data_IF_311737884390
#
_entry.id   IF_311737884390
#
_cell.length_a   1.000
_cell.length_b   1.000
_cell.length_c   1.000
_cell.angle_alpha   90.00
_cell.angle_beta   90.00
_cell.angle_gamma   90.00
#
_symmetry.space_group_name_H-M   'P 1'
#
loop_
_entity.id
_entity.type
_entity.pdbx_description
1 polymer ?
#
# COMPACT_ATOMS: atom_id res chain seq x y z
N UNK A 1 -19.67 -9.19 -19.65
CA UNK A 1 -18.60 -7.93 -18.87
C UNK A 1 -17.24 -8.49 -19.08
N UNK A 2 -16.44 -7.28 -19.48
CA UNK A 2 -15.27 -7.60 -19.66
C UNK A 2 -14.49 -7.53 -18.04
N UNK A 3 -13.48 -8.06 -17.94
CA UNK A 3 -12.51 -7.68 -16.56
C UNK A 3 -12.80 -6.19 -15.57
N UNK A 4 -12.62 -5.34 -16.98
CA UNK A 4 -12.42 -3.99 -16.65
C UNK A 4 -13.66 -3.76 -16.12
N UNK A 5 -14.88 -3.65 -16.72
CA UNK A 5 -15.50 -3.53 -16.27
C UNK A 5 -16.46 -3.98 -14.73
N UNK A 6 -15.78 -4.91 -14.97
CA UNK A 6 -16.24 -6.36 -13.23
C UNK A 6 -15.49 -5.36 -12.43
N UNK A 7 -14.09 -4.67 -12.31
CA UNK A 7 -13.30 -4.09 -11.41
C UNK A 7 -13.93 -2.88 -11.22
N UNK A 8 -15.04 -2.40 -12.47
CA UNK A 8 -15.21 -0.92 -12.49
C UNK A 8 -16.68 -0.92 -11.57
N UNK A 9 -16.91 -1.92 -11.57
CA UNK A 9 -18.05 -2.69 -10.54
C UNK A 9 -17.68 -2.79 -9.34
N UNK A 10 -16.46 -2.93 -8.86
CA UNK A 10 -15.86 -3.42 -7.67
C UNK A 10 -16.48 -5.27 -7.60
N UNK A 11 -15.81 -5.66 -8.53
CA UNK A 11 -15.95 -7.67 -8.29
C UNK A 11 -15.18 -7.83 -9.19
N UNK A 12 -14.36 -7.57 -7.77
CA UNK A 12 -12.58 -8.36 -8.23
C UNK A 12 -12.39 -9.89 -8.33
N UNK A 13 -13.45 -10.69 -7.39
CA UNK A 13 -13.32 -11.72 -7.30
C UNK A 13 -13.65 -12.59 -9.03
N UNK A 14 -14.68 -11.99 -9.64
CA UNK A 14 -15.14 -11.97 -10.98
C UNK A 14 -14.59 -11.85 -11.86
N UNK A 15 -13.61 -10.78 -11.70
CA UNK A 15 -12.64 -9.94 -12.84
C UNK A 15 -11.65 -10.94 -12.86
N UNK A 16 -10.87 -11.59 -11.48
CA UNK A 16 -9.91 -12.92 -11.56
C UNK A 16 -10.21 -14.19 -12.28
N UNK A 17 -11.99 -14.22 -12.11
CA UNK A 17 -12.32 -15.08 -12.62
C UNK A 17 -12.39 -15.71 -14.26
N UNK A 18 -12.99 -14.49 -14.78
CA UNK A 18 -12.90 -13.99 -16.13
C UNK A 18 -11.58 -14.26 -16.21
N UNK A 19 -10.54 -13.43 -16.04
CA UNK A 19 -8.83 -13.22 -16.33
C UNK A 19 -7.99 -14.40 -16.48
N UNK A 20 -8.34 -15.43 -15.48
CA UNK A 20 -7.98 -17.12 -15.27
C UNK A 20 -8.48 -17.51 -16.12
N UNK A 21 -9.88 -17.75 -16.96
CA UNK A 21 -10.78 -18.19 -17.71
C UNK A 21 -9.71 -18.22 -19.32
N UNK A 22 -9.76 -16.80 -19.72
CA UNK A 22 -9.20 -16.03 -20.31
C UNK A 22 -7.50 -16.44 -20.88
N UNK A 23 -7.05 -16.82 -19.65
CA UNK A 23 -5.77 -17.37 -19.82
C UNK A 23 -5.41 -18.73 -19.97
N UNK A 24 -6.35 -19.61 -19.81
CA UNK A 24 -6.05 -20.74 -20.20
C UNK A 24 -6.79 -21.39 -21.79
N UNK A 25 -7.12 -20.49 -22.28
CA UNK A 25 -7.05 -20.14 -23.90
C UNK A 25 -6.27 -19.65 -24.35
N UNK A 26 -5.97 -18.77 -23.89
CA UNK A 26 -4.61 -17.77 -24.29
C UNK A 26 -3.41 -17.89 -23.26
N UNK A 27 -2.56 -18.54 -23.10
CA UNK A 27 -1.40 -19.10 -22.38
C UNK A 27 -0.44 -17.70 -22.23
N UNK A 28 -0.75 -17.06 -23.31
CA UNK A 28 1.01 -16.21 -23.66
C UNK A 28 0.28 -14.75 -23.79
N UNK A 29 -0.89 -14.22 -23.09
CA UNK A 29 -1.16 -13.19 -23.02
C UNK A 29 -0.73 -12.65 -21.80
N UNK A 30 0.22 -11.48 -22.28
CA UNK A 30 1.00 -10.91 -20.95
C UNK A 30 0.29 -10.07 -20.34
N UNK A 31 -0.60 -8.92 -20.97
CA UNK A 31 -1.69 -8.37 -20.81
C UNK A 31 -2.48 -8.73 -19.70
N UNK A 32 -3.45 -9.82 -20.16
CA UNK A 32 -4.15 -10.47 -19.08
C UNK A 32 -3.66 -11.13 -17.99
N UNK A 33 -2.41 -11.58 -18.52
CA UNK A 33 -1.73 -11.89 -17.18
C UNK A 33 -1.04 -11.28 -15.75
N UNK A 34 -0.82 -9.99 -16.47
CA UNK A 34 -0.17 -8.37 -15.30
C UNK A 34 -1.59 -8.16 -14.95
N UNK A 35 -2.59 -8.41 -15.64
CA UNK A 35 -4.25 -7.68 -15.27
C UNK A 35 -4.76 -8.97 -13.71
N UNK A 36 -4.25 -9.80 -13.70
CA UNK A 36 -4.88 -10.93 -13.49
C UNK A 36 -3.50 -10.97 -11.84
N UNK A 37 -2.36 -11.00 -12.01
CA UNK A 37 -1.50 -10.54 -10.62
C UNK A 37 -1.80 -9.64 -10.00
N UNK A 38 -2.30 -8.38 -10.49
CA UNK A 38 -2.68 -7.74 -9.91
C UNK A 38 -4.07 -7.67 -9.19
N UNK A 39 -5.14 -7.95 -9.98
CA UNK A 39 -6.19 -8.78 -9.01
C UNK A 39 -6.04 -9.52 -7.92
N UNK A 40 -5.00 -10.64 -8.20
CA UNK A 40 -4.53 -11.64 -6.97
C UNK A 40 -4.16 -10.72 -6.31
N UNK A 41 -2.77 -9.80 -6.10
CA UNK A 41 -2.90 -8.77 -4.92
C UNK A 41 -3.96 -8.45 -3.75
N UNK A 42 -5.14 -7.74 -5.04
CA UNK A 42 -5.74 -7.20 -4.23
C UNK A 42 -6.69 -8.24 -3.45
N UNK A 43 -6.81 -9.22 -4.21
CA UNK A 43 -7.60 -10.21 -3.46
C UNK A 43 -6.77 -11.59 -2.28
N UNK A 44 -5.74 -10.73 -1.65
CA UNK A 44 -4.77 -10.95 -0.72
C UNK A 44 -4.07 -12.97 -1.18
N UNK A 45 -4.54 -13.07 -2.76
CA UNK A 45 -3.75 -14.21 -3.17
C UNK A 45 -2.37 -14.21 -3.61
N UNK A 46 -1.19 -13.79 -2.72
CA UNK A 46 0.41 -13.58 -3.08
C UNK A 46 0.87 -14.75 -3.48
N UNK A 47 0.44 -15.86 -2.96
CA UNK A 47 1.37 -16.95 -3.55
C UNK A 47 0.65 -16.90 -5.39
N UNK A 48 -0.23 -17.12 -5.47
CA UNK A 48 -1.31 -16.95 -6.69
C UNK A 48 -0.80 -16.11 -7.48
N UNK A 49 -0.51 -14.60 -7.17
CA UNK A 49 0.14 -13.51 -7.82
C UNK A 49 1.84 -13.81 -8.22
N UNK A 50 2.27 -14.32 -7.22
CA UNK A 50 3.99 -14.56 -7.67
C UNK A 50 4.16 -15.86 -8.40
N UNK A 51 3.06 -16.73 -8.76
CA UNK A 51 3.27 -17.30 -9.62
C UNK A 51 3.55 -16.63 -11.30
N UNK A 52 2.17 -16.19 -11.44
CA UNK A 52 1.84 -15.05 -11.91
C UNK A 52 3.25 -13.86 -12.81
N UNK A 53 3.66 -13.77 -11.74
CA UNK A 53 4.77 -12.71 -11.96
C UNK A 53 5.91 -13.69 -12.25
N UNK A 54 6.28 -14.38 -11.71
CA UNK A 54 7.74 -15.42 -12.52
C UNK A 54 7.13 -15.84 -13.97
N UNK A 55 6.17 -16.14 -14.40
CA UNK A 55 5.87 -16.13 -15.71
C UNK A 55 5.86 -14.78 -16.56
N UNK A 56 5.61 -13.91 -16.00
CA UNK A 56 5.88 -12.46 -16.92
C UNK A 56 7.69 -11.99 -16.59
N UNK A 57 8.12 -13.04 -15.93
CA UNK A 57 9.43 -12.77 -15.86
C UNK A 57 10.60 -12.88 -16.63
N UNK A 58 10.07 -13.86 -16.93
CA UNK A 58 10.89 -15.41 -17.87
C UNK A 58 10.97 -14.87 -19.50
N UNK A 59 10.22 -13.59 -20.01
CA UNK A 59 9.79 -13.01 -21.04
C UNK A 59 11.33 -12.44 -21.63
N UNK A 60 12.27 -12.15 -20.79
CA UNK A 60 13.32 -11.43 -21.10
C UNK A 60 13.64 -10.43 -20.01
N UNK A 61 14.56 -9.64 -20.39
CA UNK A 61 15.80 -9.08 -19.78
C UNK A 61 15.03 -7.79 -18.79
N UNK A 62 14.21 -6.84 -19.81
CA UNK A 62 13.23 -5.68 -19.05
C UNK A 62 12.04 -6.21 -18.54
N UNK A 63 12.05 -7.48 -18.68
CA UNK A 63 10.54 -8.15 -17.82
C UNK A 63 11.10 -8.73 -16.74
N UNK A 64 12.00 -9.30 -16.62
CA UNK A 64 12.83 -9.73 -15.30
C UNK A 64 12.90 -8.31 -14.40
N UNK A 65 14.10 -7.08 -14.82
CA UNK A 65 14.39 -6.00 -13.72
C UNK A 65 12.92 -5.61 -13.77
N UNK A 66 11.90 -5.26 -14.41
CA UNK A 66 10.94 -4.95 -14.22
C UNK A 66 9.59 -5.62 -12.69
N UNK A 67 9.98 -6.85 -12.79
CA UNK A 67 9.33 -8.13 -12.00
C UNK A 67 10.41 -7.95 -10.51
N UNK A 68 11.51 -7.21 -10.57
CA UNK A 68 12.04 -7.41 -9.20
C UNK A 68 11.58 -6.34 -8.50
N UNK A 69 11.10 -5.15 -8.53
CA UNK A 69 10.15 -4.08 -7.51
C UNK A 69 9.03 -5.14 -7.17
N UNK A 70 8.23 -5.76 -8.11
CA UNK A 70 6.99 -6.29 -7.83
C UNK A 70 7.14 -7.73 -6.66
N UNK A 71 8.26 -8.32 -7.02
CA UNK A 71 8.51 -9.54 -6.13
C UNK A 71 8.88 -9.02 -4.47
N UNK A 72 9.71 -7.75 -4.66
CA UNK A 72 9.62 -7.00 -3.28
C UNK A 72 8.66 -6.59 -2.90
N UNK A 73 8.20 -5.82 -3.62
CA UNK A 73 6.70 -5.38 -3.06
C UNK A 73 6.04 -6.68 -2.46
N UNK A 74 5.89 -7.72 -3.09
CA UNK A 74 4.72 -8.59 -2.37
C UNK A 74 5.57 -9.77 -1.28
N UNK A 75 6.86 -9.61 -1.34
CA UNK A 75 7.79 -10.27 -0.19
C UNK A 75 7.18 -9.32 1.51
N UNK A 76 7.50 -7.67 0.91
CA UNK A 76 6.96 -7.08 1.61
C UNK A 76 5.76 -6.76 2.56
N UNK A 77 4.80 -7.20 1.12
CA UNK A 77 3.46 -7.48 1.71
C UNK A 77 2.92 -8.28 2.51
N UNK A 78 3.73 -9.96 2.11
CA UNK A 78 3.35 -10.67 3.32
C UNK A 78 3.99 -10.86 4.43
N UNK A 79 5.33 -10.33 4.42
CA UNK A 79 6.12 -9.81 5.61
C UNK A 79 5.35 -8.58 6.71
N UNK A 80 4.32 -7.45 5.89
CA UNK A 80 3.65 -6.92 6.60
C UNK A 80 2.46 -7.77 7.76
N UNK A 81 1.71 -8.73 6.78
CA UNK A 81 0.27 -8.97 7.13
C UNK A 81 0.59 -10.27 7.74
N UNK A 82 1.83 -10.84 8.09
CA UNK A 82 2.48 -11.65 9.17
C UNK A 82 2.85 -11.06 10.42
N UNK A 83 3.20 -9.85 9.96
CA UNK A 83 2.92 -9.03 11.49
C UNK A 83 2.01 -8.35 12.21
N UNK A 84 0.86 -8.12 11.32
CA UNK A 84 0.11 -8.02 11.62
C UNK A 84 -0.86 -8.91 12.58
N UNK A 85 -0.53 -9.87 11.64
CA UNK A 85 -1.61 -11.69 12.01
C UNK A 85 -0.88 -11.96 13.51
N UNK A 86 -0.03 -11.50 13.99
CA UNK A 86 0.95 -11.99 14.97
C UNK A 86 0.72 -10.67 15.89
N UNK A 87 0.53 -9.43 15.73
CA UNK A 87 0.45 -8.31 16.48
C UNK A 87 1.69 -7.65 17.10
N UNK A 88 2.61 -8.33 16.60
CA UNK A 88 3.87 -7.95 16.79
C UNK A 88 4.71 -6.79 16.09
N UNK A 89 4.15 -5.49 17.08
CA UNK A 89 4.29 -4.58 16.56
C UNK A 89 5.87 -3.77 16.81
N UNK A 90 6.57 -3.15 16.51
CA UNK A 90 7.28 -2.30 16.83
C UNK A 90 7.14 -1.57 18.04
N UNK A 91 7.40 -1.82 19.27
CA UNK A 91 7.55 -1.06 20.83
C UNK A 91 8.45 0.13 21.12
N UNK A 92 8.95 0.90 19.80
CA UNK A 92 9.77 1.64 20.03
C UNK A 92 9.20 3.07 20.76
N UNK A 93 9.07 3.70 22.10
CA UNK A 93 8.48 4.46 22.00
C UNK A 93 8.48 5.69 21.29
N UNK A 94 7.28 6.38 20.45
CA UNK A 94 7.42 7.52 19.94
C UNK A 94 7.92 8.27 20.86
N UNK A 95 8.91 9.47 21.35
CA UNK A 95 9.12 10.79 21.43
C UNK A 95 8.43 11.79 20.81
N UNK A 96 6.88 12.10 20.82
CA UNK A 96 6.63 12.95 19.63
C UNK A 96 7.32 14.04 20.13
N UNK A 97 8.10 14.71 18.66
CA UNK A 97 7.41 15.81 18.37
C UNK A 97 6.01 15.98 17.67
N UNK A 98 5.32 16.67 17.97
CA UNK A 98 4.28 17.47 17.35
C UNK A 98 4.82 17.27 15.58
N UNK A 99 4.28 16.88 14.69
CA UNK A 99 4.92 16.42 13.52
C UNK A 99 4.04 17.53 12.73
N UNK A 100 4.22 19.16 12.70
CA UNK A 100 3.73 19.66 11.51
C UNK A 100 3.92 20.11 10.26
N UNK A 101 3.31 20.38 9.75
CA UNK A 101 4.02 20.85 7.93
C UNK A 101 3.03 21.30 7.14
N UNK A 102 3.34 21.05 6.08
CA UNK A 102 1.73 20.86 5.19
C UNK A 102 1.53 19.58 4.26
N UNK A 103 0.23 19.79 3.66
CA UNK A 103 -0.22 18.29 3.00
C UNK A 103 -0.46 19.55 1.78
N UNK A 104 -0.27 18.86 0.51
CA UNK A 104 -0.92 19.45 -0.73
C UNK A 104 -0.42 20.91 -0.73
N UNK A 105 0.22 21.46 0.22
CA UNK A 105 0.34 22.90 0.26
C UNK A 105 -0.49 23.59 1.55
N UNK A 106 -1.32 23.09 2.13
CA UNK A 106 -2.09 23.09 3.03
C UNK A 106 -1.23 22.97 4.08
N UNK A 107 -1.36 23.74 5.30
CA UNK A 107 -0.66 23.67 6.41
C UNK A 107 -1.65 22.90 7.53
N UNK A 108 -1.09 22.02 8.09
CA UNK A 108 -1.71 21.08 9.61
C UNK A 108 -0.31 21.58 11.03
N UNK A 109 -1.07 20.98 12.00
CA UNK A 109 -0.44 21.24 13.10
C UNK A 109 -0.10 19.90 13.85
N UNK A 110 -0.88 18.62 13.19
CA UNK A 110 -0.52 17.14 13.75
C UNK A 110 -1.10 16.34 12.18
N UNK A 111 -0.28 14.94 12.19
CA UNK A 111 -0.66 14.18 11.60
C UNK A 111 -0.70 12.76 12.01
N UNK A 112 -1.11 11.90 11.79
CA UNK A 112 -1.16 10.29 12.27
C UNK A 112 -1.90 9.56 11.47
N UNK A 113 -1.68 8.03 11.30
CA UNK A 113 -2.00 7.41 10.79
C UNK A 113 -3.75 7.23 11.29
N UNK A 114 -4.74 6.99 10.59
CA UNK A 114 -6.17 6.96 11.32
C UNK A 114 -5.93 5.13 12.31
N UNK A 115 -5.44 4.49 12.00
CA UNK A 115 -5.15 3.11 12.74
C UNK A 115 -4.10 3.25 13.60
N UNK A 116 -4.51 3.05 15.45
CA UNK A 116 -3.99 3.26 16.43
C UNK A 116 -2.37 3.10 16.34
N UNK A 117 -2.34 1.66 15.85
CA UNK A 117 -1.39 0.64 16.01
C UNK A 117 -0.55 1.73 15.53
N UNK A 118 -0.35 2.08 14.01
CA UNK A 118 0.33 3.06 13.56
C UNK A 118 0.42 4.45 13.75
N UNK A 119 -0.31 4.59 14.59
CA UNK A 119 0.23 6.11 14.34
C UNK A 119 0.69 7.28 13.74
N UNK A 120 1.55 8.03 14.17
CA UNK A 120 2.51 8.81 13.84
C UNK A 120 3.61 7.86 13.04
N UNK A 121 3.85 7.35 12.51
CA UNK A 121 4.20 6.38 11.76
C UNK A 121 3.78 6.45 9.92
N UNK A 122 4.55 6.13 9.26
CA UNK A 122 4.47 5.70 7.90
C UNK A 122 4.91 4.23 7.54
N UNK A 123 3.97 3.52 6.87
CA UNK A 123 4.48 2.42 6.42
C UNK A 123 5.39 2.23 4.93
N UNK A 124 6.17 1.53 4.69
CA UNK A 124 6.75 1.70 3.55
C UNK A 124 7.47 0.39 3.00
N UNK A 125 7.73 -0.02 1.89
CA UNK A 125 8.21 -1.45 1.09
C UNK A 125 9.47 -0.67 0.90
N UNK A 126 10.74 -0.51 1.10
CA UNK A 126 11.66 0.36 0.32
C UNK A 126 12.92 -1.74 0.59
N UNK A 127 13.39 -1.82 -0.35
CA UNK A 127 14.46 -2.38 -1.34
C UNK A 127 14.07 -4.44 -0.66
N UNK A 128 12.73 -4.12 -0.73
CA UNK A 128 12.24 -5.34 -0.24
C UNK A 128 11.99 -5.93 1.48
N UNK A 129 12.38 -4.78 1.95
CA UNK A 129 12.00 -4.72 3.34
C UNK A 129 10.59 -4.11 3.64
N UNK A 130 9.90 -4.64 4.40
CA UNK A 130 8.97 -3.92 5.42
C UNK A 130 9.15 -2.81 6.69
N UNK A 131 8.84 -1.74 6.51
CA UNK A 131 9.80 -0.83 7.28
C UNK A 131 8.30 -0.10 7.82
N UNK A 132 8.23 1.02 9.21
CA UNK A 132 7.61 1.71 9.62
C UNK A 132 8.50 3.27 10.22
N UNK A 133 8.52 4.37 9.14
CA UNK A 133 8.78 5.35 9.77
C UNK A 133 8.60 6.62 10.27
N UNK A 134 8.73 7.08 11.81
CA UNK A 134 8.37 7.30 12.48
C UNK A 134 8.20 9.22 11.67
N UNK A 135 6.93 9.73 11.15
CA UNK A 135 7.24 11.19 10.53
C UNK A 135 8.03 12.31 11.42
N UNK A 136 8.10 12.14 12.36
CA UNK A 136 9.43 13.13 12.61
C UNK A 136 10.89 13.00 12.07
N UNK A 137 10.88 11.53 11.32
CA UNK A 137 12.12 11.24 10.70
C UNK A 137 11.96 11.61 8.97
N UNK A 138 10.96 12.06 8.72
CA UNK A 138 10.88 12.33 7.27
C UNK A 138 11.07 13.87 7.22
N UNK A 139 11.69 14.22 5.92
CA UNK A 139 11.62 15.91 5.46
C UNK A 139 10.70 16.24 5.10
N UNK A 140 10.46 15.18 4.21
CA UNK A 140 9.26 15.67 2.25
C UNK A 140 8.50 14.26 1.87
N UNK A 141 7.82 13.99 1.63
CA UNK A 141 7.13 12.90 0.59
C UNK A 141 6.63 13.32 -0.13
N UNK A 142 6.89 12.84 -1.78
CA UNK A 142 6.30 13.41 -2.78
C UNK A 142 5.48 11.72 -3.75
N UNK A 143 4.57 11.88 -4.33
CA UNK A 143 3.38 10.69 -4.80
C UNK A 143 2.99 11.65 -5.61
N UNK A 144 3.02 10.47 -7.05
CA UNK A 144 2.61 10.84 -8.65
C UNK A 144 0.64 10.15 -7.95
N UNK A 145 0.27 10.77 -8.80
CA UNK A 145 -1.13 10.07 -9.45
C UNK A 145 -1.25 8.82 -9.91
N UNK A 146 -1.92 7.81 -9.25
CA UNK A 146 -1.83 6.37 -9.16
C UNK A 146 -2.07 6.72 -11.30
N UNK A 147 -1.65 5.25 -11.91
CA UNK A 147 -2.01 5.80 -13.30
C UNK A 147 -2.45 4.67 -13.72
N UNK A 148 -2.00 3.50 -12.59
CA UNK A 148 -2.29 1.49 -13.22
C UNK A 148 -2.83 1.43 -11.82
N UNK A 149 -3.60 0.09 -12.25
CA UNK A 149 -4.44 -0.18 -10.82
C UNK A 149 -3.86 -0.69 -9.62
N UNK A 150 -2.30 -1.29 -10.11
CA UNK A 150 -1.54 -1.75 -8.53
C UNK A 150 -0.81 -0.35 -8.02
N UNK A 151 -1.08 0.70 -8.77
CA UNK A 151 -0.39 2.01 -7.83
C UNK A 151 -1.57 2.47 -6.93
N UNK A 152 -2.80 2.36 -7.10
CA UNK A 152 -3.59 2.04 -5.44
C UNK A 152 -3.41 0.92 -4.76
N UNK A 153 -2.67 -0.41 -4.42
CA UNK A 153 -2.13 -0.96 -3.64
C UNK A 153 -1.21 -0.74 -3.02
N UNK A 154 0.03 -0.06 -4.02
CA UNK A 154 1.47 -0.05 -3.53
C UNK A 154 1.60 1.43 -4.42
N UNK A 155 1.65 2.69 -3.85
CA UNK A 155 2.41 3.99 -4.06
C UNK A 155 3.08 4.15 -4.35
N UNK A 156 4.35 4.83 -5.41
CA UNK A 156 5.47 5.02 -5.71
C UNK A 156 5.89 6.47 -5.28
N UNK A 157 6.46 6.72 -4.40
CA UNK A 157 7.20 7.56 -3.27
C UNK A 157 8.48 8.22 -3.75
N UNK A 158 9.12 9.09 -3.79
CA UNK A 158 9.82 9.80 -3.18
C UNK A 158 9.90 10.05 -1.85
N UNK A 159 10.70 9.68 -0.91
CA UNK A 159 11.00 10.13 0.45
C UNK A 159 12.33 10.73 0.75
N UNK A 160 12.53 11.81 0.92
CA UNK A 160 13.38 12.77 1.79
C UNK A 160 13.52 12.10 3.04
N UNK A 161 14.17 11.63 4.13
CA UNK A 161 14.61 12.09 5.20
C UNK A 161 15.20 13.09 5.72
N UNK A 162 14.69 13.48 7.19
CA UNK A 162 15.02 14.55 8.04
C UNK A 162 16.71 14.47 8.50
N UNK A 163 17.08 15.29 9.40
CA UNK A 163 18.18 14.97 10.14
C UNK A 163 18.08 14.27 11.29
N UNK A 164 16.79 14.09 12.10
CA UNK A 164 16.61 13.36 12.83
C UNK A 164 17.27 11.99 12.48
N UNK A 165 17.01 11.08 11.44
CA UNK A 165 17.00 10.36 10.86
C UNK A 165 18.80 9.79 10.65
N UNK A 166 19.41 8.69 11.00
CA UNK A 166 20.68 8.85 11.18
C UNK A 166 21.02 7.19 10.09
N UNK A 167 19.99 6.79 9.72
CA UNK A 167 20.45 5.74 8.48
C UNK A 167 20.64 6.60 7.02
N UNK A 168 20.40 5.60 6.30
CA UNK A 168 20.91 6.19 4.68
C UNK A 168 19.71 6.50 4.18
N UNK A 169 20.14 7.64 3.51
CA UNK A 169 18.63 7.97 2.61
C UNK A 169 17.38 7.10 2.25
N UNK A 170 16.15 7.19 2.11
CA UNK A 170 15.10 6.03 1.59
C UNK A 170 15.26 5.85 0.73
N UNK A 171 15.14 7.58 -0.19
CA UNK A 171 14.67 7.47 -1.54
C UNK A 171 13.39 7.14 -2.20
N UNK A 172 13.25 6.00 -3.10
CA UNK A 172 12.16 5.98 -3.75
C UNK A 172 11.98 3.97 -3.28
N UNK A 173 10.59 4.63 -2.64
CA UNK A 173 9.85 3.09 -2.30
C UNK A 173 8.28 3.13 -2.59
N UNK A 174 7.81 2.36 -2.19
CA UNK A 174 6.44 2.14 -2.36
C UNK A 174 5.86 2.47 -0.83
N UNK A 175 4.38 2.75 -0.76
CA UNK A 175 4.04 2.86 0.24
C UNK A 175 2.22 2.38 -0.01
N UNK A 176 2.06 1.43 0.93
CA UNK A 176 0.93 0.57 0.58
C UNK A 176 -0.40 1.14 1.20
N UNK A 177 -1.21 1.63 0.23
CA UNK A 177 -2.73 2.22 -0.10
C UNK A 177 -3.72 1.41 0.63
N UNK A 178 -3.31 0.22 0.84
CA UNK A 178 -4.63 -0.31 1.47
C UNK A 178 -4.30 -1.35 3.11
N UNK A 179 -5.07 -0.92 4.01
CA UNK A 179 -5.12 -1.34 5.24
C UNK A 179 -4.69 -2.94 5.06
N UNK A 180 -4.08 -3.36 5.67
CA UNK A 180 -3.72 -4.98 5.85
C UNK A 180 -5.85 -5.90 6.32
N UNK A 181 -5.65 -6.95 5.55
CA UNK A 181 -6.57 -8.18 5.52
C UNK A 181 -8.11 -7.49 4.95
N UNK A 182 -7.96 -6.56 4.28
CA UNK A 182 -8.77 -5.74 3.74
C UNK A 182 -9.55 -6.75 2.72
N UNK A 183 -9.12 -7.29 1.89
CA UNK A 183 -9.86 -8.67 1.44
C UNK A 183 -10.74 -9.32 1.98
N UNK A 184 -10.67 -9.89 3.01
CA UNK A 184 -11.52 -10.21 4.09
C UNK A 184 -13.30 -9.75 4.58
N UNK A 185 -13.04 -8.28 3.80
CA UNK A 185 -14.51 -7.67 4.01
C UNK A 185 -15.32 -8.16 3.19
N UNK A 186 -16.36 -8.58 3.45
CA UNK A 186 -17.60 -8.79 2.57
C UNK A 186 -17.68 -7.67 0.90
N UNK A 187 -17.55 -6.61 0.92
CA UNK A 187 -17.62 -5.72 0.34
C UNK A 187 -16.03 -5.74 -0.95
N UNK A 188 -16.19 -6.08 -1.84
CA UNK A 188 -14.78 -5.96 -2.85
C UNK A 188 -14.64 -4.50 -2.80
N UNK A 189 -15.08 -3.59 -2.74
CA UNK A 189 -14.76 -2.39 -2.94
C UNK A 189 -14.06 -1.60 -1.70
N UNK A 190 -13.68 -2.27 -0.17
CA UNK A 190 -13.28 -2.36 0.51
C UNK A 190 -12.10 -3.04 -0.21
N UNK A 191 -11.78 -3.91 -0.42
CA UNK A 191 -10.31 -4.50 -1.33
C UNK A 191 -9.34 -3.91 -2.28
N UNK A 192 -10.21 -2.52 -3.51
CA UNK A 192 -9.72 -1.63 -4.25
C UNK A 192 -9.71 -0.26 -3.45
N UNK A 193 -10.07 0.21 -2.13
CA UNK A 193 -9.52 0.85 -1.55
C UNK A 193 -10.79 2.14 -2.03
N UNK A 194 -11.89 2.14 -2.24
CA UNK A 194 -12.71 2.70 -2.57
C UNK A 194 -13.66 3.07 -1.71
N UNK A 195 -13.41 2.22 -0.48
CA UNK A 195 -14.64 2.73 0.74
C UNK A 195 -12.63 2.22 1.84
N UNK A 196 -13.30 2.86 2.98
CA UNK A 196 -12.68 2.63 4.11
C UNK A 196 -13.86 2.49 5.46
N UNK A 197 -13.58 1.37 6.13
CA UNK A 197 -14.43 0.38 6.87
C UNK A 197 -13.60 0.19 8.32
N UNK A 198 -14.91 0.48 9.36
CA UNK A 198 -14.20 -0.18 10.83
C UNK A 198 -14.53 -1.11 11.01
N UNK A 199 -13.71 -2.37 11.27
CA UNK A 199 -13.79 -3.97 12.02
C UNK A 199 -13.67 -4.37 13.12
N UNK A 200 -14.28 -4.72 13.90
CA UNK A 200 -13.55 -5.16 15.11
C UNK A 200 -13.28 -7.00 14.93
N UNK A 201 -11.86 -7.17 15.77
CA UNK A 201 -11.69 -8.24 16.54
C UNK A 201 -12.17 -8.80 17.32
N UNK A 202 -11.77 -10.20 17.39
CA UNK A 202 -12.72 -11.16 18.45
C UNK A 202 -12.38 -10.93 20.10
N UNK A 203 -11.14 -9.40 20.05
CA UNK A 203 -11.09 -9.36 21.31
C UNK A 203 -12.14 -8.08 21.44
N UNK A 204 -12.17 -7.12 20.15
CA UNK A 204 -12.94 -6.02 20.63
C UNK A 204 -12.18 -4.67 19.89
N UNK A 205 -10.82 -4.98 19.90
CA UNK A 205 -10.03 -3.89 18.94
C UNK A 205 -10.58 -4.00 17.67
N UNK A 206 -10.86 -2.33 17.51
CA UNK A 206 -11.13 -1.68 16.54
C UNK A 206 -10.14 -1.29 15.33
N UNK A 207 -9.95 -1.66 13.85
CA UNK A 207 -9.17 -1.39 12.99
C UNK A 207 -9.41 -1.19 11.54
N UNK A 208 -8.97 -0.31 11.17
CA UNK A 208 -9.76 0.48 9.54
C UNK A 208 -9.34 -1.14 8.15
N UNK A 209 -9.78 -1.41 7.78
CA UNK A 209 -10.00 -2.15 6.43
C UNK A 209 -10.04 -1.14 5.32
N UNK A 210 -9.90 -0.99 4.02
CA UNK A 210 -9.83 -0.24 2.91
C UNK A 210 -8.73 0.82 2.86
N UNK A 211 -9.09 1.37 1.96
CA UNK A 211 -7.79 2.87 1.61
C UNK A 211 -7.32 3.22 2.86
N UNK A 212 -6.05 3.27 2.88
CA UNK A 212 -5.27 4.14 4.35
C UNK A 212 -5.36 5.50 4.47
N UNK A 213 -6.17 5.97 5.39
CA UNK A 213 -6.28 7.19 6.00
C UNK A 213 -5.21 8.00 7.01
N UNK A 214 -5.42 9.07 6.97
CA UNK A 214 -4.31 10.31 7.55
C UNK A 214 -5.63 10.87 8.26
N UNK A 215 -5.31 11.08 9.92
CA UNK A 215 -6.02 12.02 10.41
C UNK A 215 -4.86 13.11 10.38
N UNK A 216 -5.67 14.80 9.97
CA UNK A 216 -4.83 15.55 9.54
C UNK A 216 -5.47 16.73 10.73
N UNK A 217 -5.13 17.28 11.66
CA UNK A 217 -6.01 18.18 12.59
C UNK A 217 -7.20 17.73 12.93
N UNK A 218 -7.29 16.36 12.66
CA UNK A 218 -8.80 16.25 13.28
C UNK A 218 -9.57 15.47 12.02
N UNK A 219 -9.47 16.05 10.47
CA UNK A 219 -10.22 15.66 9.38
C UNK A 219 -9.37 13.86 8.71
N UNK A 220 -10.06 13.56 8.55
CA UNK A 220 -9.45 12.28 8.22
C UNK A 220 -9.14 12.38 5.99
N UNK A 221 -8.31 12.13 5.98
CA UNK A 221 -7.66 12.42 4.69
C UNK A 221 -7.32 11.21 3.89
N UNK A 222 -7.81 10.56 2.65
CA UNK A 222 -6.78 9.49 1.86
C UNK A 222 -6.08 9.78 1.57
N UNK A 223 -4.73 8.41 1.82
CA UNK A 223 -3.56 8.28 1.19
C UNK A 223 -3.82 9.02 -0.22
N UNK A 224 -4.63 8.15 -0.90
CA UNK A 224 -4.53 8.40 -2.47
C UNK A 224 -4.69 9.63 -3.42
N UNK A 225 -5.18 10.38 -2.34
CA UNK A 225 -5.26 12.23 -2.60
C UNK A 225 -4.26 13.06 -1.98
N UNK A 226 -3.36 12.32 -1.93
CA UNK A 226 -2.00 13.10 -1.13
C UNK A 226 -0.98 13.05 -1.97
N UNK A 227 -0.04 13.85 -2.46
CA UNK A 227 0.53 14.47 -3.52
C UNK A 227 2.03 14.98 -2.83
N UNK A 228 2.13 15.75 -2.38
CA UNK A 228 3.02 16.34 -0.97
C UNK A 228 2.62 16.45 0.12
N UNK A 229 4.27 15.89 1.19
CA UNK A 229 3.76 16.14 2.79
C UNK A 229 5.11 16.49 2.53
N UNK A 230 4.99 17.80 3.76
CA UNK A 230 6.11 18.47 3.85
C UNK A 230 6.29 18.73 5.09
N UNK A 231 7.47 18.07 6.10
CA UNK A 231 7.75 18.36 7.77
C UNK A 231 8.30 19.64 7.98
N UNK A 232 7.92 20.43 9.18
CA UNK A 232 8.72 21.20 9.52
C UNK A 232 9.85 20.82 10.43
N UNK A 233 11.35 21.08 10.09
CA UNK A 233 12.20 20.79 10.93
C UNK A 233 11.94 20.62 12.61
N UNK A 234 12.00 19.65 13.49
CA UNK A 234 12.00 19.61 15.24
C UNK A 234 13.10 20.40 15.24
N UNK A 235 12.35 21.40 16.16
CA UNK A 235 13.86 22.34 16.94
C UNK A 235 14.49 21.65 17.95
#
# INVERSE_FOLDING_TARGET
>A
MTAKQLLDAAKVSAASSVLAARLREHPTDTACRSFLFETLCFSGQFDRAEKHLSILSERGKEAEMGSVLYYSALHAEKTRHELFRKQDFPTSPLTPPTTSGTLNGKKFDSISDVDPVLGERLEVFAAGAYLWIPFAHIASIQMEPPRLLRDTLWVPAAILTGPSFKGTDIGQVLIPAIYPFSWKSEDEAVWLGRKTEWVEDDEGHQFPVGQKMFAVDGEEVPLLEIRSLEFNASS
#
